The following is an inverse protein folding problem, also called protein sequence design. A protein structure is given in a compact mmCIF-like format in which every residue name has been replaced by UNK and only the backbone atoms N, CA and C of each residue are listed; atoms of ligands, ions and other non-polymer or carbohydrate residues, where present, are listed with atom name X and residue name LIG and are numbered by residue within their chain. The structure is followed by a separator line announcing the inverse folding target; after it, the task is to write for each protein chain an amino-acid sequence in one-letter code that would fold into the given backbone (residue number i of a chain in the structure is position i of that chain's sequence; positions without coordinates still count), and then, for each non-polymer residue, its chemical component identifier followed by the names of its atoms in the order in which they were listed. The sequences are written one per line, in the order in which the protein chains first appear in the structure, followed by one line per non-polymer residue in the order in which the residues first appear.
data_IF_190864830718
#
_entry.id   IF_190864830718
#
_cell.length_a   1.000
_cell.length_b   1.000
_cell.length_c   1.000
_cell.angle_alpha   90.00
_cell.angle_beta   90.00
_cell.angle_gamma   90.00
#
_symmetry.space_group_name_H-M   'P 1'
#
loop_
_entity.id
_entity.type
_entity.pdbx_description
1 polymer ?
#
# COMPACT_ATOMS: atom_id res chain seq x y z
N UNK A 1 5.95 14.63 5.73
CA UNK A 1 6.63 13.78 6.41
C UNK A 1 7.95 13.17 5.49
N UNK A 2 7.49 12.91 4.22
CA UNK A 2 8.13 11.82 3.13
C UNK A 2 9.59 12.79 2.78
N UNK A 3 9.06 14.15 2.36
CA UNK A 3 9.96 15.33 1.42
C UNK A 3 10.82 15.42 2.40
N UNK A 4 10.51 15.71 3.62
CA UNK A 4 11.74 15.84 5.25
C UNK A 4 12.56 14.67 5.65
N UNK A 5 11.82 13.20 5.43
CA UNK A 5 12.60 12.14 5.77
C UNK A 5 13.66 11.55 4.60
N UNK A 6 13.41 12.27 3.31
CA UNK A 6 14.08 11.22 2.09
C UNK A 6 15.29 12.71 1.86
N UNK A 7 16.08 12.35 2.30
CA UNK A 7 17.18 13.15 2.30
C UNK A 7 17.73 13.62 1.15
N UNK A 8 18.98 14.60 0.95
CA UNK A 8 19.22 14.74 -0.80
C UNK A 8 19.66 13.26 -1.73
N UNK A 9 20.13 12.57 -1.32
CA UNK A 9 20.53 11.21 -1.86
C UNK A 9 19.11 10.25 -2.19
N UNK A 10 18.16 10.83 -2.02
CA UNK A 10 16.92 10.10 -1.91
C UNK A 10 16.37 8.95 -1.02
N UNK A 11 15.16 8.00 -1.30
CA UNK A 11 15.01 7.22 -0.14
C UNK A 11 16.23 6.26 -0.11
N UNK A 12 16.57 5.40 0.52
CA UNK A 12 17.46 4.06 0.93
C UNK A 12 16.73 3.30 1.68
N UNK A 13 16.11 2.28 0.61
CA UNK A 13 15.74 1.57 0.94
C UNK A 13 15.91 0.27 1.77
N UNK A 14 15.38 -0.36 3.31
CA UNK A 14 15.55 -0.86 3.88
C UNK A 14 14.65 -2.29 4.14
N UNK A 15 14.62 -3.42 4.11
CA UNK A 15 14.21 -4.49 4.28
C UNK A 15 13.61 -4.57 5.56
N UNK A 16 12.15 -4.54 6.13
CA UNK A 16 11.30 -4.98 7.65
C UNK A 16 12.40 -6.78 8.15
N UNK A 17 12.36 -6.53 9.12
CA UNK A 17 12.66 -7.68 10.11
C UNK A 17 11.46 -8.34 10.01
N UNK A 18 11.76 -9.69 9.87
CA UNK A 18 10.73 -11.14 10.01
C UNK A 18 9.98 -10.89 11.20
N UNK A 19 9.85 -10.84 12.05
CA UNK A 19 9.12 -9.97 13.12
C UNK A 19 8.53 -9.29 12.85
N UNK A 20 8.43 -7.92 12.37
CA UNK A 20 8.20 -6.61 12.51
C UNK A 20 7.17 -6.86 11.20
N UNK A 21 7.59 -7.93 10.15
CA UNK A 21 6.51 -8.26 8.86
C UNK A 21 5.20 -8.71 9.55
N UNK A 22 5.38 -9.74 10.63
CA UNK A 22 4.14 -10.89 11.20
C UNK A 22 3.81 -9.88 12.23
N UNK A 23 4.13 -9.03 12.83
CA UNK A 23 3.56 -7.63 13.62
C UNK A 23 2.38 -6.65 12.72
N UNK A 24 3.12 -6.51 11.58
CA UNK A 24 2.21 -5.65 10.80
C UNK A 24 1.10 -6.52 9.96
N UNK A 25 1.16 -7.56 9.46
CA UNK A 25 0.24 -8.49 9.44
C UNK A 25 -0.79 -8.60 10.13
N UNK A 26 -0.24 -8.71 12.08
CA UNK A 26 -1.13 -9.32 11.94
C UNK A 26 -2.28 -8.05 12.74
N UNK A 27 -1.49 -6.87 12.88
CA UNK A 27 -1.94 -5.46 12.93
C UNK A 27 -2.99 -5.08 11.76
N UNK A 28 -2.50 -5.30 10.80
CA UNK A 28 -3.46 -5.39 9.38
C UNK A 28 -4.91 -6.01 9.50
N UNK A 29 -4.95 -7.26 9.94
CA UNK A 29 -5.82 -7.66 9.93
C UNK A 29 -6.71 -7.63 11.26
N UNK A 30 -6.36 -7.05 12.08
CA UNK A 30 -6.92 -6.60 13.48
C UNK A 30 -7.64 -5.58 13.03
N UNK A 31 -6.58 -4.59 12.43
CA UNK A 31 -7.81 -3.31 12.01
C UNK A 31 -8.35 -3.41 10.97
N UNK A 32 -8.08 -4.24 9.81
CA UNK A 32 -9.38 -4.45 9.10
C UNK A 32 -10.57 -5.16 9.59
N UNK A 33 -10.95 -6.58 10.42
CA UNK A 33 -11.65 -6.82 10.94
C UNK A 33 -12.50 -5.89 11.93
N UNK A 34 -11.60 -4.74 12.75
CA UNK A 34 -12.50 -3.50 13.69
C UNK A 34 -12.79 -2.81 12.08
N UNK A 35 -12.38 -1.86 12.02
CA UNK A 35 -12.87 -1.02 10.95
C UNK A 35 -14.18 -1.30 9.57
N UNK A 36 -14.12 -3.09 9.26
CA UNK A 36 -15.53 -3.06 8.65
C UNK A 36 -16.89 -2.97 9.79
N UNK A 37 -16.96 -3.36 11.06
CA UNK A 37 -18.38 -3.12 11.57
C UNK A 37 -18.53 -1.91 11.55
N UNK A 38 -17.68 -0.87 11.95
CA UNK A 38 -17.30 0.42 12.66
C UNK A 38 -17.81 1.24 11.23
N UNK A 39 -17.46 1.19 10.02
CA UNK A 39 -18.25 1.80 9.12
C UNK A 39 -19.22 1.41 8.45
N UNK A 40 -19.57 -0.06 8.87
CA UNK A 40 -21.16 -0.13 8.55
C UNK A 40 -22.27 0.70 9.50
N UNK A 41 -21.90 0.89 10.93
CA UNK A 41 -22.58 0.99 12.12
C UNK A 41 -22.76 2.78 11.76
N UNK A 42 -21.40 3.70 10.91
CA UNK A 42 -22.06 5.40 10.70
C UNK A 42 -22.68 4.92 9.63
N UNK A 43 -23.05 4.31 8.73
CA UNK A 43 -24.17 4.09 7.36
C UNK A 43 -23.28 4.11 6.65
N UNK A 44 -22.46 4.54 6.37
CA UNK A 44 -21.68 4.14 4.96
C UNK A 44 -21.55 2.89 3.97
N UNK A 45 -21.64 3.50 2.91
CA UNK A 45 -21.91 2.36 2.12
C UNK A 45 -20.43 1.43 2.19
N UNK A 46 -19.95 1.05 2.83
CA UNK A 46 -18.72 0.56 3.13
C UNK A 46 -18.92 -0.81 2.87
N UNK A 47 -18.10 -1.43 1.61
CA UNK A 47 -17.39 -2.72 1.26
C UNK A 47 -16.44 -2.95 2.34
N UNK A 48 -16.56 -4.90 2.40
CA UNK A 48 -15.03 -4.97 2.92
C UNK A 48 -14.23 -4.48 1.87
N UNK A 49 -14.23 -4.59 0.68
CA UNK A 49 -12.90 -4.20 -0.17
C UNK A 49 -12.74 -2.32 0.47
N UNK A 50 -13.39 -1.30 0.63
CA UNK A 50 -13.13 -0.42 1.10
C UNK A 50 -12.35 0.04 2.38
N UNK A 51 -13.25 -0.74 3.08
CA UNK A 51 -11.98 -1.68 4.57
C UNK A 51 -10.52 -1.95 4.98
N UNK A 52 -10.42 -2.89 3.67
CA UNK A 52 -9.53 -3.10 3.27
C UNK A 52 -8.26 -2.39 2.65
N UNK A 53 -8.89 -1.57 1.52
CA UNK A 53 -7.88 -0.86 0.73
C UNK A 53 -7.65 0.78 1.60
N UNK A 54 -8.31 1.55 2.34
CA UNK A 54 -8.43 2.16 3.75
C UNK A 54 -7.07 1.77 4.60
N UNK A 55 -7.32 0.71 5.55
CA UNK A 55 -6.14 0.09 5.95
C UNK A 55 -4.74 -0.30 5.67
N UNK A 56 -5.05 -0.92 3.75
CA UNK A 56 -3.89 -1.34 3.37
C UNK A 56 -2.97 -0.05 2.93
N UNK A 57 -3.72 1.14 2.14
CA UNK A 57 -3.35 2.42 2.02
C UNK A 57 -2.86 2.81 3.14
N UNK A 58 -2.68 2.71 4.32
CA UNK A 58 -2.27 3.60 5.55
C UNK A 58 -0.96 2.74 5.55
N UNK A 59 -1.13 1.24 5.98
CA UNK A 59 0.39 0.42 6.14
C UNK A 59 1.14 0.95 4.94
N UNK A 60 0.52 0.92 3.44
CA UNK A 60 1.87 1.27 2.58
C UNK A 60 2.59 1.77 2.89
N UNK A 61 1.40 3.22 3.27
CA UNK A 61 1.91 4.98 3.04
C UNK A 61 3.09 5.04 4.45
N UNK A 62 2.63 4.23 5.40
CA UNK A 62 3.62 4.00 6.80
C UNK A 62 5.02 4.13 6.29
N UNK A 63 4.73 2.62 5.68
CA UNK A 63 5.93 1.49 5.25
C UNK A 63 7.20 2.87 3.95
N UNK A 64 6.53 3.59 3.66
CA UNK A 64 6.56 4.34 2.21
C UNK A 64 7.16 5.20 2.88
N UNK A 65 7.14 6.08 3.83
CA UNK A 65 7.27 7.06 4.82
C UNK A 65 9.15 6.52 5.41
N UNK A 66 8.88 5.32 5.64
CA UNK A 66 10.05 4.59 6.41
C UNK A 66 10.59 3.92 5.89
N UNK A 67 10.62 4.40 4.28
CA UNK A 67 11.59 3.63 3.05
C UNK A 67 11.95 2.28 3.41
N UNK A 68 10.73 1.68 3.43
CA UNK A 68 10.56 0.03 3.94
C UNK A 68 10.28 -0.58 2.18
N UNK A 69 11.12 -1.63 1.81
CA UNK A 69 10.74 -2.28 0.68
C UNK A 69 9.60 -2.54 0.57
N UNK A 70 8.54 -3.46 1.75
CA UNK A 70 7.41 -4.10 1.46
C UNK A 70 6.33 -3.10 1.80
N UNK A 71 6.79 -1.54 1.51
CA UNK A 71 5.06 -1.11 1.12
C UNK A 71 5.24 -1.19 -0.51
N UNK A 72 6.13 -1.63 -1.37
CA UNK A 72 5.86 -1.70 -2.67
C UNK A 72 4.59 -2.80 -3.01
N UNK A 73 4.71 -4.06 -2.51
CA UNK A 73 3.92 -5.18 -3.17
C UNK A 73 2.38 -4.97 -1.92
N UNK A 74 2.29 -3.87 -0.92
CA UNK A 74 1.25 -3.65 -0.18
C UNK A 74 0.52 -2.68 -1.79
N UNK A 75 1.26 -1.41 -1.81
CA UNK A 75 0.62 -0.33 -3.10
C UNK A 75 -0.39 -1.69 -4.50
N UNK A 76 1.30 -2.83 -4.76
CA UNK A 76 0.33 -3.33 -5.59
C UNK A 76 -0.92 -4.04 -5.64
N UNK A 77 -0.82 -4.67 -4.28
CA UNK A 77 -2.18 -5.45 -3.58
C UNK A 77 -3.38 -4.56 -3.76
N UNK A 78 -2.86 -3.51 -3.34
CA UNK A 78 -4.41 -2.51 -2.82
C UNK A 78 -4.65 -1.74 -4.21
N UNK A 79 -3.54 -1.43 -5.23
CA UNK A 79 -3.99 -0.95 -6.51
C UNK A 79 -5.18 -1.87 -7.39
N UNK A 80 -4.16 -3.28 -7.22
CA UNK A 80 -4.69 -3.97 -8.29
C UNK A 80 -6.39 -4.25 -7.46
N UNK A 81 -6.41 -4.76 -6.44
CA UNK A 81 -8.16 -4.62 -5.45
C UNK A 81 -9.33 -3.60 -6.02
N UNK A 82 -8.47 -2.19 -5.91
CA UNK A 82 -9.35 -1.00 -6.46
C UNK A 82 -9.67 -0.95 -7.99
N UNK A 83 -8.36 -1.54 -8.74
CA UNK A 83 -8.32 -1.41 -9.88
C UNK A 83 -9.45 -2.32 -10.92
N UNK A 84 -9.72 -3.88 -9.92
CA UNK A 84 -10.84 -4.45 -9.89
C UNK A 84 -12.22 -4.24 -9.64
N UNK A 85 -12.35 -3.40 -8.75
CA UNK A 85 -13.73 -2.44 -7.58
C UNK A 85 -13.94 -1.72 -8.84
N UNK A 86 -12.95 -0.75 -9.12
CA UNK A 86 -13.70 0.25 -10.11
C UNK A 86 -14.12 -0.27 -11.06
N UNK A 87 -13.32 -1.04 -12.09
CA UNK A 87 -13.78 -1.95 -13.21
C UNK A 87 -15.60 -2.33 -13.83
N UNK A 88 -15.38 -2.86 -12.42
CA UNK A 88 -16.76 -4.09 -11.85
C UNK A 88 -18.49 -2.57 -11.84
N UNK A 89 -17.62 -1.23 -11.41
CA UNK A 89 -18.49 -0.55 -10.28
C UNK A 89 -18.45 0.39 -11.71
N UNK A 90 -17.97 0.29 -13.29
CA UNK A 90 -18.23 1.27 -14.30
C UNK A 90 -17.66 2.16 -14.14
N UNK A 91 -16.72 2.80 -13.43
CA UNK A 91 -15.78 4.16 -13.34
C UNK A 91 -14.18 3.51 -13.92
N UNK A 92 -14.42 3.61 -15.34
CA UNK A 92 -13.43 3.23 -16.11
C UNK A 92 -12.35 3.81 -15.86
N UNK A 93 -12.45 5.50 -15.67
CA UNK A 93 -11.35 6.08 -15.76
C UNK A 93 -10.52 6.29 -14.47
N UNK A 94 -11.40 5.86 -13.38
CA UNK A 94 -10.71 5.84 -11.91
C UNK A 94 -10.17 4.31 -11.89
N UNK A 95 -10.47 2.90 -13.24
CA UNK A 95 -9.61 1.77 -13.09
C UNK A 95 -8.60 2.18 -13.35
N UNK A 96 -8.57 2.78 -14.61
CA UNK A 96 -6.99 2.78 -15.72
C UNK A 96 -6.23 3.58 -14.95
N UNK A 97 -6.61 4.58 -13.88
CA UNK A 97 -5.62 5.14 -13.05
C UNK A 97 -4.77 4.49 -11.90
N UNK A 98 -5.81 3.37 -11.44
CA UNK A 98 -4.98 2.51 -10.31
C UNK A 98 -4.78 1.39 -11.23
N UNK A 99 -5.19 1.15 -12.39
CA UNK A 99 -3.67 0.69 -12.83
C UNK A 99 -2.69 0.87 -13.30
N UNK A 100 -2.44 2.01 -13.80
CA UNK A 100 -1.29 2.77 -14.04
C UNK A 100 -0.48 3.24 -12.26
N UNK A 101 -0.94 2.94 -11.10
CA UNK A 101 -0.27 2.90 -10.13
C UNK A 101 0.05 1.39 -10.00
N UNK A 102 -0.58 0.05 -10.18
CA UNK A 102 -0.41 -0.82 -10.08
C UNK A 102 0.87 -0.99 -10.86
N UNK A 103 1.33 -0.31 -12.26
CA UNK A 103 2.86 -0.17 -13.00
C UNK A 103 3.40 0.26 -12.36
N UNK A 104 3.04 0.86 -11.83
CA UNK A 104 4.43 2.39 -11.32
C UNK A 104 4.75 1.50 -9.93
N UNK A 105 4.38 0.58 -8.50
CA UNK A 105 4.25 0.06 -7.88
C UNK A 105 5.51 -0.50 -8.05
N UNK A 106 5.54 -1.76 -9.17
CA UNK A 106 6.06 -1.96 -9.75
C UNK A 106 7.34 -1.97 -10.39
N UNK A 107 7.59 -0.47 -11.21
CA UNK A 107 8.78 0.25 -11.66
C UNK A 107 9.66 0.52 -9.89
N UNK A 108 8.65 1.18 -9.22
CA UNK A 108 8.94 1.67 -7.88
C UNK A 108 10.10 0.01 -7.20
N UNK A 109 9.49 -0.58 -7.59
CA UNK A 109 10.11 -2.17 -6.42
C UNK A 109 11.11 -2.03 -6.95
N UNK A 110 11.18 -2.41 -8.89
CA UNK A 110 12.49 -2.52 -9.50
C UNK A 110 13.24 -1.47 -8.91
N UNK A 111 13.12 -0.43 -8.59
CA UNK A 111 13.95 0.63 -9.05
C UNK A 111 14.71 0.92 -7.41
N UNK A 112 14.42 0.11 -6.61
CA UNK A 112 14.65 0.25 -4.90
C UNK A 112 15.45 -1.10 -4.99
N UNK A 113 15.18 -2.11 -5.82
CA UNK A 113 15.73 -3.24 -6.06
C UNK A 113 17.26 -3.29 -6.09
N UNK A 114 17.46 -2.45 -8.13
CA UNK A 114 18.56 -2.32 -8.15
C UNK A 114 19.39 -1.05 -7.19
N UNK A 115 18.77 0.05 -6.50
CA UNK A 115 19.36 0.83 -5.72
C UNK A 115 20.05 0.03 -4.48
N UNK A 116 19.24 -1.10 -3.95
CA UNK A 116 20.00 -1.93 -3.16
C UNK A 116 21.12 -2.92 -3.52
N UNK A 117 21.16 -3.14 -4.88
CA UNK A 117 22.25 -4.16 -5.54
C UNK A 117 23.23 -2.78 -6.17
N UNK A 118 23.45 -2.22 -5.97
CA UNK A 118 24.44 -1.33 -6.01
C UNK A 118 25.27 -0.32 -4.59
N UNK A 119 24.89 -0.63 -4.01
CA UNK A 119 25.02 -0.56 -2.74
C UNK A 119 25.86 -1.68 -2.08
N UNK A 120 26.26 -2.71 -2.47
CA UNK A 120 26.97 -3.63 -1.97
C UNK A 120 28.05 -3.98 -3.16
#
# INVERSE_FOLDING_TARGET
WGWFGWGKKGAQPKKLSRRTRLIALVAFIISWGLLYPLLKKIGAAASLTDAFGFVGSCMAQILMVLQRFEAWPIWFVVDAVYTYQFWHGGQYLTSILYFIFVLLAIGGWRRWLSKAKSAH
#
